data_IF_112547294752
#
_entry.id   IF_112547294752
#
_cell.length_a   1.000
_cell.length_b   1.000
_cell.length_c   1.000
_cell.angle_alpha   90.00
_cell.angle_beta   90.00
_cell.angle_gamma   90.00
#
_symmetry.space_group_name_H-M   'P 1'
#
loop_
_entity.id
_entity.type
_entity.pdbx_description
1 polymer ?
#
# COMPACT_ATOMS: atom_id res chain seq x y z
N UNK A 1 -10.43 25.41 -28.75
CA UNK A 1 -9.70 24.98 -27.94
C UNK A 1 -9.34 23.77 -27.45
N UNK A 2 -8.93 22.48 -27.49
CA UNK A 2 -9.01 21.37 -27.26
C UNK A 2 -7.77 20.40 -27.49
N UNK A 3 -6.64 20.57 -28.09
CA UNK A 3 -5.48 20.39 -28.50
C UNK A 3 -4.71 19.95 -27.35
N UNK A 4 -4.00 18.94 -27.35
CA UNK A 4 -3.19 18.04 -26.36
C UNK A 4 -1.49 18.59 -26.46
N UNK A 5 -1.08 19.53 -25.54
CA UNK A 5 -0.14 20.34 -25.86
C UNK A 5 1.23 19.40 -25.36
N UNK A 6 1.29 18.23 -24.94
CA UNK A 6 2.41 17.45 -24.45
C UNK A 6 2.74 16.30 -25.44
N UNK A 7 3.50 15.46 -24.78
CA UNK A 7 3.51 13.82 -24.82
C UNK A 7 2.25 13.19 -24.99
N UNK A 8 1.88 12.77 -26.08
CA UNK A 8 0.59 12.06 -25.82
C UNK A 8 0.26 10.86 -25.13
N UNK A 9 -0.64 10.58 -24.08
CA UNK A 9 -0.57 9.43 -23.41
C UNK A 9 -0.93 7.96 -24.18
N UNK A 10 0.05 7.00 -23.80
CA UNK A 10 -0.42 5.53 -23.71
C UNK A 10 -1.36 5.11 -24.54
N UNK A 11 -0.89 4.61 -25.74
CA UNK A 11 -2.35 4.23 -26.50
C UNK A 11 -2.76 5.23 -27.39
N UNK A 12 -2.31 6.31 -27.62
CA UNK A 12 -2.16 7.17 -28.56
C UNK A 12 -0.38 7.75 -29.16
N UNK A 13 -0.55 8.30 -30.39
CA UNK A 13 0.60 8.88 -30.95
C UNK A 13 0.10 10.46 -31.00
N UNK A 14 1.38 11.43 -31.10
CA UNK A 14 1.75 12.61 -31.52
C UNK A 14 1.59 13.09 -32.83
N UNK A 15 0.72 13.31 -33.86
CA UNK A 15 0.74 13.52 -35.26
C UNK A 15 1.93 14.17 -35.28
N UNK A 16 2.87 13.79 -36.27
CA UNK A 16 4.29 15.11 -36.74
C UNK A 16 4.25 16.05 -37.57
N UNK A 17 2.97 16.04 -38.46
CA UNK A 17 2.56 16.76 -39.83
C UNK A 17 2.75 18.33 -39.27
N UNK A 18 3.29 19.08 -39.93
CA UNK A 18 3.62 20.12 -39.97
C UNK A 18 2.14 21.24 -39.73
N UNK A 19 1.09 20.82 -40.91
CA UNK A 19 0.21 21.43 -40.73
C UNK A 19 -1.10 21.12 -39.11
N UNK A 20 -0.74 20.21 -38.71
CA UNK A 20 -1.53 19.25 -37.61
C UNK A 20 -0.63 19.15 -36.22
N UNK A 21 -0.11 20.30 -36.12
CA UNK A 21 0.56 20.35 -34.81
C UNK A 21 -0.18 20.30 -33.40
N UNK A 22 -0.13 19.38 -32.45
CA UNK A 22 -0.65 18.97 -31.24
C UNK A 22 -1.77 18.75 -31.41
N UNK A 23 -1.55 17.32 -32.45
CA UNK A 23 -2.66 16.73 -32.79
C UNK A 23 -2.71 15.10 -32.17
N UNK A 24 -3.35 14.70 -31.54
CA UNK A 24 -3.25 13.10 -30.70
C UNK A 24 -4.28 12.10 -31.62
N UNK A 25 -3.33 10.98 -32.65
CA UNK A 25 -3.40 9.97 -33.63
C UNK A 25 -4.01 8.53 -31.97
N UNK A 26 -4.92 7.79 -32.97
CA UNK A 26 -4.62 6.79 -31.88
C UNK A 26 -3.71 5.72 -32.61
N UNK A 27 -2.73 4.60 -32.01
CA UNK A 27 -1.91 3.84 -31.83
C UNK A 27 -2.85 2.56 -32.12
N UNK A 28 -2.52 2.30 -33.45
CA UNK A 28 -3.25 0.73 -33.98
C UNK A 28 -2.45 -0.20 -33.11
N UNK A 29 -1.95 -0.40 -32.55
CA UNK A 29 -1.02 -1.55 -31.57
C UNK A 29 -1.41 -0.97 -30.60
N UNK A 30 -1.06 -0.04 -29.70
CA UNK A 30 -1.46 -0.28 -28.45
C UNK A 30 -2.65 0.12 -27.93
N UNK A 31 -3.51 0.98 -28.65
CA UNK A 31 -4.70 1.33 -28.24
C UNK A 31 -5.77 0.37 -27.96
N UNK A 32 -5.87 -1.06 -28.62
CA UNK A 32 -6.90 -2.06 -28.47
C UNK A 32 -6.29 -2.56 -26.85
N UNK A 33 -4.93 -2.41 -26.55
CA UNK A 33 -4.42 -3.16 -25.24
C UNK A 33 -5.07 -2.37 -24.11
N UNK A 34 -4.83 -1.17 -24.09
CA UNK A 34 -5.92 -0.26 -23.25
C UNK A 34 -6.99 -0.13 -22.93
N UNK A 35 -7.76 -0.08 -23.77
CA UNK A 35 -8.73 -0.78 -24.13
C UNK A 35 -9.42 -2.05 -23.23
N UNK A 36 -8.52 -3.20 -23.28
CA UNK A 36 -8.88 -4.35 -22.64
C UNK A 36 -8.35 -4.05 -21.10
N UNK A 37 -7.26 -3.33 -21.15
CA UNK A 37 -7.26 -2.67 -19.46
C UNK A 37 -8.44 -2.41 -18.58
N UNK A 38 -9.01 -1.55 -19.23
CA UNK A 38 -10.56 -0.95 -19.34
C UNK A 38 -11.10 -2.40 -18.81
N UNK A 39 -11.71 -2.71 -20.28
CA UNK A 39 -12.73 -3.66 -19.91
C UNK A 39 -12.50 -5.09 -19.07
N UNK A 40 -11.08 -5.52 -18.30
CA UNK A 40 -10.96 -6.33 -17.57
C UNK A 40 -10.98 -5.79 -16.30
N UNK A 41 -10.93 -4.65 -15.77
CA UNK A 41 -11.39 -3.76 -14.40
C UNK A 41 -12.35 -3.76 -14.68
N UNK A 42 -13.11 -3.33 -15.43
CA UNK A 42 -14.42 -2.86 -15.47
C UNK A 42 -15.65 -4.09 -15.16
N UNK A 43 -15.31 -5.42 -15.90
CA UNK A 43 -16.15 -6.56 -16.47
C UNK A 43 -15.69 -7.36 -14.84
N UNK A 44 -14.20 -7.82 -15.33
CA UNK A 44 -13.80 -9.30 -14.57
C UNK A 44 -13.55 -8.14 -13.31
N UNK A 45 -13.39 -7.12 -12.83
CA UNK A 45 -12.83 -7.04 -11.35
C UNK A 45 -11.61 -6.96 -10.83
N UNK A 46 -10.31 -7.56 -11.87
CA UNK A 46 -9.01 -7.18 -11.80
C UNK A 46 -8.52 -5.82 -10.76
N UNK A 47 -7.46 -6.85 -10.04
CA UNK A 47 -6.79 -5.66 -9.14
C UNK A 47 -5.78 -5.18 -10.14
N UNK A 48 -5.22 -4.08 -9.60
CA UNK A 48 -3.99 -3.34 -10.57
C UNK A 48 -2.91 -4.16 -10.78
N UNK A 49 -2.67 -4.84 -9.59
CA UNK A 49 -1.53 -5.64 -9.45
C UNK A 49 -1.75 -7.21 -10.55
N UNK A 50 -3.07 -7.48 -10.57
CA UNK A 50 -3.13 -8.80 -11.81
C UNK A 50 -3.07 -8.23 -12.75
N UNK A 51 -3.57 -7.09 -13.57
CA UNK A 51 -3.17 -6.44 -14.42
C UNK A 51 -1.84 -5.89 -15.05
N UNK A 52 -1.07 -5.75 -13.86
CA UNK A 52 0.44 -5.60 -14.29
C UNK A 52 1.33 -6.90 -14.39
N UNK A 53 0.50 -8.10 -13.67
CA UNK A 53 1.33 -9.19 -14.26
C UNK A 53 0.65 -9.91 -15.71
N UNK A 54 -0.64 -9.98 -15.38
CA UNK A 54 -0.67 -10.22 -17.04
C UNK A 54 -0.53 -9.06 -18.20
N UNK A 55 0.31 -7.88 -18.39
CA UNK A 55 0.24 -7.33 -19.21
C UNK A 55 2.40 -7.41 -19.61
N UNK A 56 2.53 -7.96 -18.30
CA UNK A 56 4.14 -8.11 -18.16
C UNK A 56 4.36 -10.12 -18.28
N UNK A 57 3.65 -10.83 -18.34
CA UNK A 57 3.93 -12.48 -18.15
C UNK A 57 3.51 -12.85 -19.75
N UNK A 58 2.29 -12.08 -20.13
CA UNK A 58 1.03 -13.17 -20.89
C UNK A 58 1.25 -12.36 -22.23
N UNK A 59 1.37 -10.98 -22.44
CA UNK A 59 0.99 -10.27 -23.48
C UNK A 59 2.95 -9.47 -24.03
N UNK A 60 3.66 -9.96 -22.95
CA UNK A 60 5.23 -9.08 -22.83
C UNK A 60 4.81 -7.77 -23.45
N UNK A 61 4.04 -6.99 -23.31
CA UNK A 61 3.66 -5.30 -23.52
C UNK A 61 4.71 -4.15 -23.19
N UNK A 62 5.11 -3.58 -24.25
CA UNK A 62 6.02 -3.23 -24.43
C UNK A 62 5.33 -1.37 -24.15
N UNK A 63 6.00 -0.42 -23.74
CA UNK A 63 5.52 0.90 -23.80
C UNK A 63 6.23 1.67 -25.05
N UNK A 64 5.95 3.23 -25.63
CA UNK A 64 6.91 3.36 -26.94
C UNK A 64 8.54 3.68 -26.30
N UNK A 65 8.89 3.68 -25.87
CA UNK A 65 10.47 3.41 -24.80
C UNK A 65 10.86 2.06 -24.97
N UNK A 66 10.48 1.15 -24.97
CA UNK A 66 10.22 -0.41 -25.30
C UNK A 66 10.49 -0.77 -23.57
N UNK A 67 10.07 -0.28 -22.56
CA UNK A 67 10.37 -0.37 -21.70
C UNK A 67 8.68 -1.51 -20.78
N UNK A 68 9.00 -2.11 -20.08
CA UNK A 68 7.81 -2.66 -19.61
C UNK A 68 6.82 -1.53 -18.68
N UNK A 69 5.36 -2.01 -18.68
CA UNK A 69 4.42 -0.39 -18.23
C UNK A 69 4.92 -0.91 -16.69
N UNK A 70 4.90 0.03 -15.78
CA UNK A 70 5.12 0.07 -14.43
C UNK A 70 3.25 -0.27 -13.79
N UNK A 71 3.75 -0.70 -12.43
CA UNK A 71 2.35 -0.06 -11.54
C UNK A 71 1.63 0.99 -11.50
N UNK A 72 2.34 1.93 -11.10
CA UNK A 72 1.83 3.30 -11.01
C UNK A 72 1.37 3.89 -12.81
N UNK A 73 2.38 3.33 -13.92
CA UNK A 73 1.89 3.31 -15.07
C UNK A 73 0.34 3.08 -15.44
N UNK A 74 0.44 1.95 -14.96
CA UNK A 74 -1.55 1.42 -15.02
C UNK A 74 -2.31 2.31 -14.63
N UNK A 75 -2.32 2.71 -13.30
CA UNK A 75 -3.18 3.59 -12.35
C UNK A 75 -2.74 4.81 -13.44
N UNK A 76 -2.13 5.23 -13.73
CA UNK A 76 -2.34 6.61 -14.44
C UNK A 76 -3.07 6.42 -15.48
N UNK A 77 -2.99 5.53 -16.54
CA UNK A 77 -4.14 5.27 -17.82
C UNK A 77 -5.35 5.63 -16.96
N UNK A 78 -5.58 4.04 -16.27
CA UNK A 78 -7.07 4.26 -15.31
C UNK A 78 -7.82 5.25 -14.71
N UNK A 79 -6.81 6.72 -14.55
CA UNK A 79 -7.01 7.49 -13.63
C UNK A 79 -7.26 8.63 -14.76
N UNK A 80 -6.95 8.61 -16.15
CA UNK A 80 -6.99 9.60 -16.90
C UNK A 80 -7.89 9.68 -17.78
N UNK A 81 -9.01 11.00 -17.24
CA UNK A 81 -10.02 11.13 -18.22
C UNK A 81 -9.96 11.47 -20.03
N UNK A 82 -8.46 11.49 -20.36
CA UNK A 82 -8.60 11.88 -21.72
C UNK A 82 -9.04 10.84 -22.51
N UNK A 83 -8.92 9.76 -21.87
CA UNK A 83 -9.41 7.98 -22.62
C UNK A 83 -10.47 8.15 -22.98
N UNK A 84 -11.62 8.86 -22.21
CA UNK A 84 -13.12 8.50 -22.86
C UNK A 84 -13.23 10.10 -23.77
N UNK A 85 -12.75 11.17 -23.78
CA UNK A 85 -12.31 12.82 -24.68
C UNK A 85 -12.06 13.47 -23.93
N UNK A 86 -12.03 13.60 -22.74
CA UNK A 86 -12.07 14.94 -22.64
C UNK A 86 -10.69 15.09 -21.05
N UNK A 87 -10.59 16.24 -20.99
CA UNK A 87 -9.32 16.39 -20.14
C UNK A 87 -9.02 17.62 -19.32
N UNK A 88 -8.31 17.78 -18.07
CA UNK A 88 -8.23 18.57 -17.88
C UNK A 88 -6.52 19.27 -17.45
N UNK A 89 -6.57 20.98 -18.14
CA UNK A 89 -5.31 21.75 -18.21
C UNK A 89 -5.41 23.01 -18.08
N UNK A 90 -4.18 23.56 -16.99
CA UNK A 90 -3.64 22.57 -16.47
C UNK A 90 -3.94 21.45 -15.07
N UNK A 91 -3.18 20.71 -14.67
CA UNK A 91 -3.54 19.59 -13.88
C UNK A 91 -3.93 20.40 -12.47
N UNK A 92 -5.45 19.97 -11.84
CA UNK A 92 -5.88 20.42 -10.91
C UNK A 92 -6.29 22.20 -10.46
N UNK A 93 -6.71 22.64 -12.15
CA UNK A 93 -6.87 23.87 -12.37
C UNK A 93 -8.85 24.05 -11.96
N UNK A 94 -9.28 23.17 -12.26
CA UNK A 94 -10.74 23.10 -12.65
C UNK A 94 -11.11 23.41 -13.80
N UNK A 95 -10.02 23.87 -14.97
CA UNK A 95 -10.21 23.76 -16.39
C UNK A 95 -10.45 22.60 -17.51
N UNK A 96 -11.91 22.26 -17.63
CA UNK A 96 -12.66 21.07 -18.50
C UNK A 96 -12.46 21.41 -20.07
N UNK A 97 -11.66 20.70 -20.31
CA UNK A 97 -11.85 20.68 -22.00
C UNK A 97 -12.25 19.22 -22.76
N UNK A 98 -12.90 19.86 -23.81
CA UNK A 98 -13.26 18.72 -24.85
C UNK A 98 -12.54 18.66 -25.91
N UNK A 99 -11.56 17.48 -25.71
CA UNK A 99 -10.60 16.47 -26.88
C UNK A 99 -11.17 16.66 -27.79
N UNK A 100 -10.68 17.14 -29.30
CA UNK A 100 -10.73 16.73 -30.80
C UNK A 100 -10.30 15.50 -30.86
N UNK A 101 -9.93 14.92 -30.36
CA UNK A 101 -9.26 13.41 -30.53
C UNK A 101 -10.19 12.03 -30.28
N UNK A 102 -9.90 11.22 -31.28
CA UNK A 102 -11.34 9.88 -30.58
C UNK A 102 -10.90 9.15 -29.76
N UNK A 103 -11.76 9.13 -28.82
CA UNK A 103 -11.82 8.58 -27.42
C UNK A 103 -11.34 7.10 -28.14
N UNK A 104 -10.34 6.43 -26.86
CA UNK A 104 -10.37 5.15 -27.02
C UNK A 104 -11.18 4.39 -26.09
N UNK A 105 -12.14 4.75 -25.23
CA UNK A 105 -12.91 4.13 -24.37
C UNK A 105 -14.05 4.54 -24.30
N UNK A 106 -15.51 4.23 -23.61
CA UNK A 106 -16.53 5.04 -23.40
C UNK A 106 -16.62 5.53 -22.15
N UNK A 107 -17.14 6.75 -21.63
CA UNK A 107 -17.87 7.34 -20.50
C UNK A 107 -18.04 6.48 -19.48
N UNK A 108 -18.48 5.64 -19.60
CA UNK A 108 -19.69 4.47 -18.58
C UNK A 108 -18.47 3.33 -18.59
N UNK A 109 -17.81 3.14 -19.73
CA UNK A 109 -16.44 2.11 -18.79
C UNK A 109 -15.47 2.35 -18.06
N UNK A 110 -14.90 3.91 -18.40
CA UNK A 110 -14.48 4.80 -17.58
C UNK A 110 -14.81 4.81 -15.85
N UNK A 111 -16.28 5.17 -16.12
CA UNK A 111 -16.84 5.26 -14.31
C UNK A 111 -17.05 4.09 -13.91
N UNK A 112 -17.60 2.90 -14.64
CA UNK A 112 -16.93 1.43 -14.32
C UNK A 112 -15.65 0.74 -13.59
N UNK A 113 -15.00 1.11 -14.69
CA UNK A 113 -13.41 1.17 -13.95
C UNK A 113 -13.19 1.77 -12.70
N UNK A 114 -13.38 3.18 -12.68
CA UNK A 114 -13.04 3.65 -11.74
C UNK A 114 -13.68 3.78 -10.17
N UNK A 115 -14.94 3.32 -10.10
CA UNK A 115 -15.82 2.64 -9.53
C UNK A 115 -15.10 1.42 -8.65
N UNK A 116 -14.94 0.67 -9.31
CA UNK A 116 -14.11 -0.40 -8.96
C UNK A 116 -13.05 -0.45 -7.96
N UNK A 117 -11.92 0.50 -8.29
CA UNK A 117 -10.50 1.05 -7.90
C UNK A 117 -11.34 1.85 -6.76
N UNK A 118 -12.09 2.92 -6.55
CA UNK A 118 -12.75 3.02 -5.25
C UNK A 118 -12.71 2.34 -4.17
N UNK A 119 -13.03 1.20 -4.70
CA UNK A 119 -13.58 -0.18 -3.56
C UNK A 119 -12.19 -0.92 -3.15
N UNK A 120 -10.79 -0.53 -3.79
CA UNK A 120 -9.67 -1.00 -3.48
C UNK A 120 -8.99 0.21 -2.58
N UNK A 121 -9.54 0.95 -2.02
CA UNK A 121 -9.17 1.86 -0.63
C UNK A 121 -9.90 1.41 0.47
N UNK A 122 -9.36 0.71 0.55
CA UNK A 122 -9.44 -0.24 2.02
C UNK A 122 -8.87 0.92 2.92
N UNK A 123 -9.76 1.36 3.44
CA UNK A 123 -9.66 2.37 5.38
C UNK A 123 -8.53 1.67 5.77
N UNK A 124 -7.47 1.60 6.21
CA UNK A 124 -6.61 0.63 6.72
C UNK A 124 -6.94 1.62 8.79
N UNK A 125 -7.47 1.01 9.16
CA UNK A 125 -7.26 1.30 10.59
C UNK A 125 -5.81 1.57 11.25
N UNK A 126 -5.15 2.23 11.91
CA UNK A 126 -3.95 1.76 12.28
C UNK A 126 -4.70 1.35 13.67
N UNK A 127 -4.53 0.61 14.60
CA UNK A 127 -4.95 0.20 15.85
C UNK A 127 -3.56 0.22 16.40
N UNK A 128 -3.35 1.17 17.31
CA UNK A 128 -2.54 1.35 18.14
C UNK A 128 -2.24 0.17 19.31
N UNK A 129 -1.21 -0.89 19.60
CA UNK A 129 -0.98 -1.81 20.72
C UNK A 129 0.22 -1.11 21.95
N UNK A 130 -0.58 -1.51 22.66
CA UNK A 130 0.09 -0.72 24.05
C UNK A 130 1.88 -1.15 23.51
N UNK A 131 2.54 -2.43 23.42
CA UNK A 131 3.65 -2.68 23.09
C UNK A 131 4.28 -2.56 22.04
N UNK A 132 3.73 -2.17 21.00
CA UNK A 132 4.55 -2.03 19.35
C UNK A 132 5.45 -1.07 19.43
N UNK A 133 6.47 -1.11 18.87
CA UNK A 133 7.79 0.09 18.91
C UNK A 133 8.39 -0.35 19.63
N UNK A 134 7.89 -0.37 21.21
CA UNK A 134 8.31 -0.71 22.36
C UNK A 134 9.79 -1.66 22.50
N UNK A 135 9.04 -3.06 21.94
CA UNK A 135 10.16 -4.49 22.18
C UNK A 135 10.80 -4.33 20.85
N UNK A 136 11.93 -5.35 20.77
CA UNK A 136 12.57 -5.65 19.03
C UNK A 136 12.81 -7.53 19.83
N UNK A 137 12.97 -7.94 18.13
CA UNK A 137 13.19 -9.22 18.86
C UNK A 137 14.59 -9.57 19.26
N UNK A 138 14.86 -10.34 20.44
CA UNK A 138 15.81 -10.79 20.89
C UNK A 138 17.05 -11.98 19.67
N UNK A 139 16.12 -12.39 18.78
CA UNK A 139 17.26 -13.47 17.78
C UNK A 139 17.64 -12.44 17.14
N UNK A 140 16.80 -11.90 16.09
CA UNK A 140 16.70 -11.08 14.88
C UNK A 140 17.12 -9.63 14.87
N UNK A 141 16.58 -8.91 15.74
CA UNK A 141 16.55 -7.65 15.97
C UNK A 141 15.62 -6.68 15.12
N UNK A 142 14.45 -7.56 14.62
CA UNK A 142 13.41 -7.06 14.38
C UNK A 142 12.61 -6.52 14.98
N UNK A 143 11.54 -5.36 14.71
CA UNK A 143 9.97 -4.87 15.75
C UNK A 143 9.28 -6.35 15.81
N UNK A 144 8.65 -5.91 17.10
CA UNK A 144 7.63 -6.62 17.48
C UNK A 144 6.22 -6.39 16.99
N UNK A 145 5.35 -6.68 16.13
CA UNK A 145 3.59 -6.33 15.99
C UNK A 145 2.74 -7.12 16.56
N UNK A 146 1.77 -6.63 16.89
CA UNK A 146 0.49 -7.39 17.22
C UNK A 146 -0.53 -7.92 16.02
N UNK A 147 -1.30 -8.84 16.35
CA UNK A 147 -2.35 -9.14 16.18
C UNK A 147 -3.62 -9.54 17.27
N UNK A 148 -4.81 -9.53 16.80
CA UNK A 148 -6.23 -9.44 17.36
C UNK A 148 -6.41 -10.48 17.17
N UNK A 149 -7.28 -11.49 17.90
CA UNK A 149 -7.53 -12.64 17.27
C UNK A 149 -8.81 -13.15 18.00
N UNK A 150 -10.22 -12.76 17.37
CA UNK A 150 -11.30 -13.40 17.88
C UNK A 150 -12.11 -14.57 17.93
N UNK A 151 -12.15 -15.19 18.98
CA UNK A 151 -12.64 -16.65 18.63
C UNK A 151 -14.23 -16.53 19.44
N UNK A 152 -14.89 -17.33 18.42
CA UNK A 152 -16.32 -17.72 19.17
C UNK A 152 -16.33 -19.04 19.68
N UNK A 153 -16.54 -19.08 21.01
CA UNK A 153 -16.82 -20.34 21.94
C UNK A 153 -18.04 -20.65 21.72
N UNK A 154 -18.19 -22.08 22.25
CA UNK A 154 -19.48 -22.86 22.21
C UNK A 154 -20.58 -22.13 22.72
N UNK A 155 -20.65 -21.48 23.54
CA UNK A 155 -21.45 -20.93 24.83
C UNK A 155 -21.79 -19.90 23.54
N UNK A 156 -21.64 -19.46 22.63
CA UNK A 156 -22.08 -17.98 22.14
C UNK A 156 -21.36 -16.86 22.13
N UNK A 157 -20.45 -16.77 23.12
CA UNK A 157 -19.72 -15.75 23.52
C UNK A 157 -18.04 -15.87 22.64
N UNK A 158 -17.56 -14.47 22.25
CA UNK A 158 -16.19 -14.09 21.65
C UNK A 158 -15.33 -13.52 22.74
N UNK A 159 -14.31 -14.43 22.82
CA UNK A 159 -13.09 -14.36 23.55
C UNK A 159 -12.27 -13.63 22.52
N UNK A 160 -11.62 -12.55 22.83
CA UNK A 160 -10.44 -11.80 22.27
C UNK A 160 -9.63 -12.12 23.07
N UNK A 161 -8.25 -12.12 22.02
CA UNK A 161 -6.88 -12.03 22.48
C UNK A 161 -5.93 -11.86 21.55
N UNK A 162 -5.01 -10.70 22.37
CA UNK A 162 -3.99 -10.31 21.23
C UNK A 162 -2.56 -11.11 21.30
N UNK A 163 -1.98 -11.16 20.33
CA UNK A 163 -0.38 -11.34 20.31
C UNK A 163 0.55 -11.14 19.83
N UNK A 164 1.21 -10.99 20.23
CA UNK A 164 2.69 -10.34 20.13
C UNK A 164 3.75 -10.98 19.11
N UNK A 165 4.49 -10.57 18.12
CA UNK A 165 5.74 -11.47 17.72
C UNK A 165 6.42 -10.76 17.01
N UNK A 166 7.56 -11.38 16.58
CA UNK A 166 8.48 -11.15 15.35
C UNK A 166 7.71 -10.28 14.22
N UNK A 167 8.02 -9.14 13.59
CA UNK A 167 7.76 -8.78 12.21
C UNK A 167 8.64 -9.48 11.08
N UNK A 168 9.38 -10.44 11.60
CA UNK A 168 10.30 -11.14 10.77
C UNK A 168 10.88 -9.96 9.48
N UNK A 169 11.25 -9.02 9.59
CA UNK A 169 11.57 -7.90 8.38
C UNK A 169 13.13 -7.97 8.36
N UNK A 170 13.70 -8.46 9.45
CA UNK A 170 15.44 -8.33 8.93
C UNK A 170 15.79 -10.27 9.00
N UNK A 171 15.67 -10.75 9.39
CA UNK A 171 15.14 -12.36 9.26
C UNK A 171 13.71 -13.07 9.08
N UNK A 172 13.64 -14.26 7.74
CA UNK A 172 12.57 -14.47 7.24
C UNK A 172 12.28 -15.78 8.20
N UNK A 173 13.11 -16.29 8.28
CA UNK A 173 13.42 -17.69 9.28
C UNK A 173 13.52 -17.99 10.90
N UNK A 174 13.60 -16.29 11.29
CA UNK A 174 13.17 -15.89 13.06
C UNK A 174 12.46 -17.23 14.11
N UNK A 175 12.86 -18.02 14.10
CA UNK A 175 11.92 -18.72 15.05
C UNK A 175 11.36 -18.44 16.25
N UNK A 176 11.40 -17.13 16.47
CA UNK A 176 10.63 -16.57 17.09
C UNK A 176 9.08 -16.72 17.38
N UNK A 177 8.37 -17.19 18.41
CA UNK A 177 6.65 -17.68 18.85
C UNK A 177 6.09 -16.36 18.74
N UNK A 178 4.79 -16.68 18.91
CA UNK A 178 3.91 -15.76 19.19
C UNK A 178 3.95 -16.03 20.47
N UNK A 179 3.72 -14.62 21.59
CA UNK A 179 3.19 -14.66 23.03
C UNK A 179 1.92 -14.22 23.66
N UNK A 180 1.12 -14.09 24.16
CA UNK A 180 -0.19 -13.51 24.41
C UNK A 180 0.32 -12.80 24.89
N UNK A 181 -0.40 -11.61 25.17
CA UNK A 181 -0.49 -10.39 26.10
C UNK A 181 -0.45 -10.59 27.64
N UNK A 182 -1.39 -11.10 27.98
CA UNK A 182 -1.42 -11.60 29.25
C UNK A 182 0.01 -12.33 29.62
N UNK A 183 0.25 -13.11 29.06
CA UNK A 183 1.59 -13.74 29.67
C UNK A 183 2.28 -12.89 29.54
N UNK A 184 2.68 -12.21 28.18
CA UNK A 184 3.82 -10.75 28.04
C UNK A 184 3.71 -10.13 29.07
N UNK A 185 2.87 -9.20 29.91
CA UNK A 185 2.53 -8.86 30.78
C UNK A 185 2.83 -9.41 32.20
N UNK A 186 2.90 -10.89 32.54
CA UNK A 186 2.97 -11.32 33.51
C UNK A 186 4.80 -11.50 33.77
N UNK A 187 5.35 -12.03 32.43
CA UNK A 187 6.48 -11.35 32.54
C UNK A 187 7.53 -10.39 32.81
N UNK A 188 6.81 -9.21 32.13
CA UNK A 188 7.04 -7.77 32.69
C UNK A 188 7.50 -7.24 34.07
N UNK A 189 6.20 -7.58 35.00
CA UNK A 189 5.70 -7.52 35.67
C UNK A 189 6.62 -8.17 36.84
N UNK A 190 7.17 -9.77 36.81
CA UNK A 190 8.11 -10.23 37.33
C UNK A 190 9.78 -9.68 37.28
N UNK A 191 10.05 -9.26 35.79
CA UNK A 191 11.16 -7.99 35.61
C UNK A 191 11.48 -7.15 36.34
N UNK A 192 9.94 -6.59 36.45
CA UNK A 192 9.72 -5.11 37.13
C UNK A 192 9.81 -5.32 38.95
N UNK A 193 9.49 -6.32 38.96
CA UNK A 193 9.51 -6.77 40.81
C UNK A 193 11.02 -7.12 40.99
N UNK A 194 12.05 -7.50 40.29
CA UNK A 194 13.27 -8.26 40.60
C UNK A 194 13.98 -6.51 40.15
N UNK A 195 14.02 -5.70 39.07
CA UNK A 195 14.71 -4.71 39.57
C UNK A 195 14.44 -3.69 40.91
N UNK A 196 12.95 -3.58 41.12
CA UNK A 196 12.75 -2.94 42.42
C UNK A 196 13.37 -3.68 43.68
N UNK A 197 13.63 -5.01 44.14
CA UNK A 197 14.53 -5.18 44.73
C UNK A 197 15.93 -5.19 44.58
N UNK A 198 16.15 -5.19 43.36
CA UNK A 198 17.76 -4.92 43.20
C UNK A 198 18.49 -3.88 43.73
N UNK A 199 17.01 -2.61 43.72
CA UNK A 199 17.68 -1.14 43.43
C UNK A 199 17.42 -1.13 45.20
N UNK A 200 16.33 -1.76 45.78
CA UNK A 200 16.05 -1.40 47.40
C UNK A 200 18.11 -1.82 48.10
N UNK A 201 17.96 -3.24 47.60
CA UNK A 201 18.84 -3.96 48.27
C UNK A 201 20.37 -3.18 48.19
N UNK A 202 20.32 -2.39 46.53
CA UNK A 202 21.54 -1.55 46.64
C UNK A 202 21.69 -0.16 47.17
N UNK A 203 20.03 0.45 47.43
CA UNK A 203 20.11 1.44 48.13
C UNK A 203 20.30 1.46 49.75
N UNK A 204 19.55 0.20 50.35
CA UNK A 204 19.89 -0.40 51.65
C UNK A 204 21.79 -0.57 51.98
N UNK A 205 23.05 -1.13 51.16
CA UNK A 205 23.97 -0.97 50.89
C UNK A 205 24.69 0.07 51.12
N UNK A 206 24.40 1.12 49.73
CA UNK A 206 24.85 2.47 50.51
C UNK A 206 24.32 3.03 51.27
N UNK A 207 23.13 3.09 52.14
CA UNK A 207 22.94 3.44 53.41
C UNK A 207 23.62 2.89 54.56
N UNK A 208 24.09 1.51 54.23
CA UNK A 208 25.07 0.72 55.29
C UNK A 208 26.41 1.42 55.32
N UNK A 209 27.00 1.45 53.82
CA UNK A 209 28.17 2.20 53.79
C UNK A 209 27.89 3.50 54.19
N UNK A 210 27.48 4.44 54.03
CA UNK A 210 27.62 5.65 54.49
C UNK A 210 27.59 5.93 55.67
N UNK A 211 26.69 5.43 56.47
CA UNK A 211 26.24 5.70 58.25
C UNK A 211 26.73 4.78 59.12
N UNK A 212 27.10 3.42 58.50
CA UNK A 212 28.47 2.81 59.51
C UNK A 212 29.72 2.34 58.83
N UNK A 213 29.93 2.90 58.32
CA UNK A 213 31.55 3.02 57.95
C UNK A 213 32.04 3.08 59.16
N UNK A 214 33.81 2.52 59.52
CA UNK A 214 34.15 3.10 61.45
C UNK A 214 35.10 4.71 60.37
N UNK A 215 35.08 5.44 61.03
CA UNK A 215 35.95 6.47 61.59
C UNK A 215 37.34 6.00 61.42
#
# INVERSE_FOLDING_TARGET
>A
MGLWAGVAPLGYLNQNRIDKKCQIVIDKVRAPIVKQIFEKVAYEKWSGRKVYNWLKHDLNFKTRGNKTLTLSGIFRILDNPLYYGTFEYPRDSGKWYEGKHKPIVTKELYEQAQAQLKRDQIVRENKEFAFTKLFTCGYCASGISAEDKYKKLRDGTTAHYVYYGCTRARDRNCKNQYIREEELIAELVKILDQIHQSLLKRIIKIFAEVFFAPL
#
